data_IF_753772002480
#
_entry.id   IF_753772002480
#
_cell.length_a   1.000
_cell.length_b   1.000
_cell.length_c   1.000
_cell.angle_alpha   90.00
_cell.angle_beta   90.00
_cell.angle_gamma   90.00
#
_symmetry.space_group_name_H-M   'P 1'
#
loop_
_entity.id
_entity.type
_entity.pdbx_description
1 polymer ?
#
# COMPACT_ATOMS: atom_id res chain seq x y z
N UNK A 1 -15.45 12.30 -19.24
CA UNK A 1 -14.76 11.75 -20.20
C UNK A 1 -13.86 11.84 -19.40
N UNK A 2 -13.28 10.92 -18.43
CA UNK A 2 -12.29 11.22 -17.19
C UNK A 2 -10.53 10.93 -18.28
N UNK A 3 -9.80 12.05 -18.75
CA UNK A 3 -8.98 11.46 -19.27
C UNK A 3 -7.86 10.61 -17.94
N UNK A 4 -7.52 9.39 -18.83
CA UNK A 4 -7.21 8.50 -17.48
C UNK A 4 -5.66 9.33 -17.71
N UNK A 5 -5.23 9.74 -16.04
CA UNK A 5 -4.02 10.19 -16.30
C UNK A 5 -2.95 8.98 -16.32
N UNK A 6 -1.49 8.78 -17.37
CA UNK A 6 -1.16 7.75 -17.83
C UNK A 6 -0.08 7.80 -17.14
N UNK A 7 0.26 9.04 -16.19
CA UNK A 7 1.53 8.91 -15.61
C UNK A 7 2.17 7.26 -14.77
N UNK A 8 3.60 7.49 -15.38
CA UNK A 8 3.87 5.99 -14.36
C UNK A 8 3.84 5.95 -13.54
N UNK A 9 3.95 4.66 -12.51
CA UNK A 9 3.96 4.78 -10.98
C UNK A 9 4.97 3.41 -10.75
N UNK A 10 5.82 3.29 -9.99
CA UNK A 10 6.89 2.34 -9.25
C UNK A 10 6.74 2.25 -8.24
N UNK A 11 6.43 0.65 -8.77
CA UNK A 11 5.75 -0.12 -7.41
C UNK A 11 6.99 0.23 -6.32
N UNK A 12 6.69 -0.37 -5.24
CA UNK A 12 7.69 -0.38 -4.28
C UNK A 12 8.63 -1.68 -4.20
N UNK A 13 7.69 -2.59 -4.39
CA UNK A 13 8.59 -3.91 -4.61
C UNK A 13 9.30 -4.24 -5.83
N UNK A 14 9.45 -3.17 -6.39
CA UNK A 14 10.35 -3.30 -7.87
C UNK A 14 11.88 -2.89 -7.42
N UNK A 15 11.83 -2.12 -5.90
CA UNK A 15 13.16 -1.58 -5.20
C UNK A 15 13.20 -2.04 -4.08
N UNK A 16 13.01 -3.46 -3.87
CA UNK A 16 12.56 -4.16 -2.47
C UNK A 16 13.93 -4.39 -1.35
N UNK A 17 13.91 -3.95 0.13
CA UNK A 17 15.02 -3.67 0.94
C UNK A 17 15.59 -2.61 0.69
N UNK A 18 15.26 -1.30 0.27
CA UNK A 18 15.66 0.02 -0.08
C UNK A 18 15.20 1.06 1.05
N UNK A 19 16.01 1.71 1.80
CA UNK A 19 15.52 3.26 2.14
C UNK A 19 14.27 3.88 1.05
N UNK A 20 13.45 4.41 2.12
CA UNK A 20 12.25 5.04 1.45
C UNK A 20 12.83 6.14 0.74
N UNK A 21 14.10 6.96 1.01
CA UNK A 21 14.64 8.70 0.50
C UNK A 21 15.51 7.76 -0.81
N UNK A 22 15.58 6.96 -0.68
CA UNK A 22 16.61 6.34 -1.97
C UNK A 22 15.43 5.79 -3.07
N UNK A 23 14.00 4.67 -2.25
CA UNK A 23 13.35 4.41 -3.51
C UNK A 23 12.49 5.52 -4.08
N UNK A 24 12.43 7.06 -3.32
CA UNK A 24 11.81 8.19 -3.67
C UNK A 24 12.67 8.62 -4.66
N UNK A 25 13.88 9.25 -4.82
CA UNK A 25 14.82 9.68 -5.54
C UNK A 25 14.91 8.72 -6.50
N UNK A 26 14.86 7.78 -6.61
CA UNK A 26 15.10 6.72 -7.74
C UNK A 26 14.16 6.88 -8.38
N UNK A 27 12.79 6.77 -8.37
CA UNK A 27 11.51 7.25 -9.05
C UNK A 27 11.35 8.31 -9.67
N UNK A 28 11.48 9.28 -8.84
CA UNK A 28 11.72 10.90 -9.48
C UNK A 28 12.77 10.64 -10.33
N UNK A 29 14.01 10.52 -10.52
CA UNK A 29 15.24 10.55 -11.31
C UNK A 29 15.33 9.60 -12.59
N UNK A 30 14.06 8.44 -12.41
CA UNK A 30 13.47 8.04 -13.84
C UNK A 30 12.57 8.48 -14.45
N UNK A 31 12.11 9.39 -13.88
CA UNK A 31 10.82 10.05 -14.57
C UNK A 31 9.84 9.64 -14.18
N UNK A 32 9.78 9.14 -13.72
CA UNK A 32 8.10 8.57 -12.45
C UNK A 32 7.49 9.84 -12.05
N UNK A 33 6.11 9.77 -11.61
CA UNK A 33 5.52 10.96 -11.48
C UNK A 33 4.45 10.23 -10.00
N UNK A 34 4.41 8.79 -9.75
CA UNK A 34 3.66 7.84 -8.91
C UNK A 34 4.72 7.10 -8.67
N UNK A 35 4.58 6.75 -7.12
CA UNK A 35 4.60 5.55 -6.18
C UNK A 35 3.83 5.00 -5.63
N UNK A 36 4.14 3.53 -5.44
CA UNK A 36 3.08 3.18 -4.60
C UNK A 36 4.17 3.15 -3.02
N UNK A 37 3.37 2.64 -2.11
CA UNK A 37 4.20 2.77 -0.50
C UNK A 37 3.50 1.66 0.21
N UNK A 38 4.14 0.83 1.00
CA UNK A 38 3.70 0.14 1.86
C UNK A 38 4.13 0.67 3.49
N UNK A 39 3.34 -0.47 5.17
CA UNK A 39 3.20 0.04 5.97
C UNK A 39 4.97 0.39 6.52
N UNK A 40 5.54 -1.17 5.91
CA UNK A 40 6.95 -0.93 6.84
C UNK A 40 7.78 0.08 6.14
N UNK A 41 7.95 0.34 5.09
CA UNK A 41 8.96 1.49 4.29
C UNK A 41 8.27 3.03 5.14
N UNK A 42 7.29 3.02 5.46
CA UNK A 42 6.56 4.57 6.16
C UNK A 42 6.82 4.53 7.64
N UNK A 43 6.96 3.36 8.27
CA UNK A 43 7.44 2.63 9.73
C UNK A 43 9.01 3.25 9.63
N UNK A 44 9.74 2.68 8.67
CA UNK A 44 10.94 3.10 8.23
C UNK A 44 11.81 4.91 8.42
N UNK A 45 10.91 5.54 7.69
CA UNK A 45 10.70 6.50 7.12
C UNK A 45 10.54 7.63 9.00
N UNK A 46 9.75 6.85 9.48
CA UNK A 46 9.17 7.36 10.83
C UNK A 46 10.18 7.01 11.59
N UNK A 47 11.26 5.97 11.73
CA UNK A 47 12.27 5.51 12.50
C UNK A 47 13.15 6.23 12.21
N UNK A 48 13.46 7.13 10.82
CA UNK A 48 14.55 7.51 10.48
C UNK A 48 14.44 9.22 11.30
N UNK A 49 13.27 9.39 12.04
CA UNK A 49 12.78 10.69 12.58
C UNK A 49 11.85 11.48 11.64
N UNK A 50 11.66 11.29 10.36
CA UNK A 50 10.62 11.83 9.16
C UNK A 50 9.30 11.97 10.04
N UNK A 51 8.07 12.91 9.79
CA UNK A 51 7.08 12.71 9.99
C UNK A 51 6.51 13.22 8.71
N UNK A 52 5.08 12.60 9.00
CA UNK A 52 3.72 12.31 8.03
C UNK A 52 4.30 13.65 7.23
N UNK A 53 4.31 14.73 7.50
CA UNK A 53 4.29 16.25 6.86
C UNK A 53 5.62 16.02 6.58
N UNK A 54 6.83 15.70 6.63
CA UNK A 54 8.12 15.23 6.03
C UNK A 54 8.31 15.36 4.64
N UNK A 55 7.16 13.45 4.60
CA UNK A 55 7.35 12.98 3.69
C UNK A 55 6.52 13.65 2.58
N UNK A 56 5.15 13.80 3.06
CA UNK A 56 4.59 14.66 1.73
C UNK A 56 4.77 15.88 1.17
N UNK A 57 5.49 16.62 2.28
CA UNK A 57 6.91 17.59 1.29
C UNK A 57 7.91 17.14 0.51
N UNK A 58 8.37 16.38 1.02
CA UNK A 58 8.98 15.46 0.18
C UNK A 58 8.87 14.88 -1.06
N UNK A 59 7.73 14.22 -1.36
CA UNK A 59 6.64 13.74 -2.50
C UNK A 59 6.82 14.96 -3.14
N UNK A 60 6.28 16.13 -2.54
CA UNK A 60 5.98 17.23 -3.36
C UNK A 60 6.88 17.98 -4.30
N UNK A 61 8.22 17.72 -3.63
CA UNK A 61 9.28 18.18 -3.84
C UNK A 61 9.97 17.24 -5.02
N UNK A 62 9.78 16.53 -4.85
CA UNK A 62 10.26 15.28 -5.83
C UNK A 62 8.84 15.52 -7.21
N UNK A 63 7.96 16.18 -7.04
CA UNK A 63 7.19 15.51 -8.18
C UNK A 63 5.97 14.31 -7.99
N UNK A 64 6.10 13.85 -7.08
CA UNK A 64 5.57 12.28 -7.03
C UNK A 64 4.60 12.64 -5.81
N UNK A 65 3.58 11.68 -6.83
CA UNK A 65 2.49 10.96 -5.68
C UNK A 65 2.16 9.83 -5.30
N UNK A 66 1.62 9.60 -4.30
CA UNK A 66 1.29 7.95 -3.88
C UNK A 66 0.12 7.97 -4.68
N UNK A 67 0.19 6.52 -5.56
CA UNK A 67 -0.58 6.06 -6.08
C UNK A 67 -1.73 5.12 -5.33
N UNK A 68 -1.20 4.55 -4.27
CA UNK A 68 -2.00 3.47 -3.82
C UNK A 68 -1.19 2.98 -2.25
N UNK A 69 -1.36 2.68 -1.42
CA UNK A 69 -0.97 1.87 -0.63
C UNK A 69 -1.11 0.18 -0.60
N UNK A 70 0.09 -0.06 -0.84
CA UNK A 70 0.16 -1.54 -1.35
C UNK A 70 0.95 -2.59 -0.34
N UNK A 71 1.49 -3.27 0.19
CA UNK A 71 -0.32 -4.18 0.35
C UNK A 71 -1.14 -3.79 1.20
N UNK A 72 -2.24 -4.22 1.37
CA UNK A 72 -2.80 -4.88 2.74
C UNK A 72 -3.81 -6.32 2.25
N UNK A 73 -2.40 -7.32 2.89
CA UNK A 73 -2.98 -8.24 3.35
C UNK A 73 -4.26 -9.32 4.29
N UNK A 74 -4.62 -8.62 5.03
CA UNK A 74 -5.12 -9.13 6.40
C UNK A 74 -6.84 -8.84 6.42
N UNK A 75 -7.17 -8.64 5.11
CA UNK A 75 -8.68 -8.45 5.15
C UNK A 75 -9.61 -9.98 4.82
N UNK A 76 -9.01 -11.11 4.47
CA UNK A 76 -9.24 -12.34 4.58
C UNK A 76 -9.63 -12.98 6.12
N UNK A 77 -10.46 -13.90 6.49
CA UNK A 77 -10.45 -14.77 7.89
C UNK A 77 -9.45 -15.14 7.40
N UNK A 78 -8.87 -15.12 9.08
CA UNK A 78 -7.40 -16.41 9.70
C UNK A 78 -6.50 -15.75 8.42
N UNK A 79 -6.02 -14.63 8.48
CA UNK A 79 -4.45 -13.66 7.89
C UNK A 79 -3.26 -14.60 8.58
N UNK A 80 -2.57 -14.69 7.25
CA UNK A 80 -1.54 -15.28 7.57
C UNK A 80 -0.19 -14.16 7.90
N UNK A 81 0.13 -14.50 9.22
CA UNK A 81 1.22 -13.27 9.49
C UNK A 81 2.62 -14.40 8.92
N UNK A 82 3.59 -13.94 8.01
CA UNK A 82 4.85 -14.05 7.94
C UNK A 82 6.11 -14.42 9.23
N UNK A 83 7.09 -14.83 9.57
CA UNK A 83 8.18 -14.64 10.58
C UNK A 83 8.94 -13.74 9.70
N UNK A 84 9.89 -13.29 10.54
CA UNK A 84 10.64 -11.80 10.26
C UNK A 84 10.29 -10.99 9.58
N UNK A 85 11.61 -10.12 9.42
CA UNK A 85 11.91 -8.79 9.38
C UNK A 85 11.72 -7.72 8.59
N UNK A 86 11.63 -8.50 7.26
CA UNK A 86 11.89 -8.21 5.86
C UNK A 86 10.19 -7.14 5.76
N UNK A 87 9.80 -6.44 4.43
CA UNK A 87 8.84 -5.67 4.24
C UNK A 87 7.75 -6.49 4.02
N UNK A 88 7.44 -7.89 3.37
CA UNK A 88 6.71 -8.93 2.97
C UNK A 88 6.49 -9.26 4.42
N UNK A 89 7.02 -9.53 5.07
CA UNK A 89 7.00 -9.97 6.69
C UNK A 89 5.98 -9.13 7.64
N UNK A 90 6.54 -8.10 7.97
CA UNK A 90 6.26 -6.89 8.41
C UNK A 90 4.81 -6.19 7.59
N UNK A 91 4.76 -6.45 6.38
CA UNK A 91 3.03 -5.96 6.18
C UNK A 91 1.99 -6.99 5.81
N UNK A 92 2.19 -8.42 6.53
CA UNK A 92 1.76 -9.54 7.24
C UNK A 92 0.78 -8.99 8.48
N UNK A 93 1.63 -8.44 8.95
CA UNK A 93 1.30 -7.77 10.66
C UNK A 93 0.33 -6.39 10.70
N UNK A 94 0.60 -5.70 9.54
CA UNK A 94 -0.18 -4.46 9.24
C UNK A 94 -1.61 -4.90 10.09
N UNK A 95 -2.35 -3.42 10.48
CA UNK A 95 -3.58 -3.53 10.63
C UNK A 95 -4.03 -2.74 9.80
N UNK A 96 -5.57 -2.90 9.67
CA UNK A 96 -6.23 -2.08 8.50
C UNK A 96 -6.08 -0.99 9.09
N UNK A 97 -6.41 -0.56 10.67
CA UNK A 97 -6.03 1.02 11.16
C UNK A 97 -4.54 1.41 10.42
N UNK A 98 -3.78 0.64 10.38
CA UNK A 98 -2.38 1.50 10.26
C UNK A 98 -2.38 1.84 8.82
N UNK A 99 -2.90 0.78 7.70
CA UNK A 99 -2.98 0.88 6.15
C UNK A 99 -3.76 1.98 5.79
N UNK A 100 -5.46 2.35 6.68
CA UNK A 100 -6.18 3.51 6.55
C UNK A 100 -5.29 5.16 7.15
N UNK A 101 -4.62 4.96 8.23
CA UNK A 101 -3.84 6.04 8.62
C UNK A 101 -2.85 6.45 7.63
N UNK A 102 -2.21 5.21 7.36
CA UNK A 102 -0.74 5.66 5.95
C UNK A 102 -1.74 6.68 4.68
N UNK A 103 -2.87 5.62 4.29
CA UNK A 103 -3.39 6.33 2.94
C UNK A 103 -3.57 8.00 2.88
N UNK A 104 -4.21 8.25 4.45
CA UNK A 104 -4.66 9.44 4.40
C UNK A 104 -3.57 10.15 4.74
N UNK A 105 -2.29 9.77 5.55
CA UNK A 105 -1.07 10.39 5.97
C UNK A 105 -0.20 10.77 4.65
N UNK A 106 -0.34 9.72 3.73
CA UNK A 106 0.24 10.15 2.05
C UNK A 106 -0.82 10.76 0.76
N UNK A 107 -2.00 11.05 1.24
CA UNK A 107 -3.07 11.40 0.73
C UNK A 107 -3.19 10.89 -0.66
N UNK A 108 -3.14 9.25 -0.50
CA UNK A 108 -4.03 8.41 -1.36
C UNK A 108 -5.15 7.74 -1.00
N UNK A 109 -6.35 7.89 -1.62
CA UNK A 109 -7.69 7.27 -1.47
C UNK A 109 -7.78 5.69 -2.21
N UNK A 110 -6.00 5.23 -2.75
CA UNK A 110 -6.78 3.23 -3.26
C UNK A 110 -5.91 2.56 -2.42
N UNK A 111 -6.30 1.45 -1.87
CA UNK A 111 -5.56 0.77 -1.12
C UNK A 111 -5.61 -0.74 -2.00
N UNK A 112 -4.62 -1.19 -2.18
CA UNK A 112 -4.55 -2.63 -2.63
C UNK A 112 -4.78 -3.58 -2.21
N UNK A 113 -5.47 -4.73 -1.85
CA UNK A 113 -6.03 -5.75 -1.43
C UNK A 113 -5.62 -7.38 -1.95
N UNK A 114 -4.58 -7.34 -2.01
CA UNK A 114 -4.68 -9.03 -2.43
C UNK A 114 -4.62 -10.11 -1.57
N UNK A 115 -5.46 -11.62 -1.63
CA UNK A 115 -5.80 -12.20 -0.88
C UNK A 115 -4.51 -12.73 -0.08
N UNK A 116 -3.25 -12.40 -0.06
CA UNK A 116 -2.31 -12.36 0.37
C UNK A 116 -2.19 -14.22 0.64
N UNK A 117 -1.65 -14.88 1.23
CA UNK A 117 -1.53 -16.15 1.45
C UNK A 117 -2.13 -16.84 2.19
N UNK A 118 -3.57 -16.25 2.76
CA UNK A 118 -4.75 -16.68 3.17
C UNK A 118 -5.42 -17.81 2.51
N UNK A 119 -6.20 -18.76 2.79
CA UNK A 119 -6.90 -19.66 2.32
C UNK A 119 -8.45 -20.04 2.39
N UNK A 120 -8.86 -19.16 1.86
CA UNK A 120 -10.42 -18.82 1.60
C UNK A 120 -10.61 -20.37 1.48
N UNK A 121 -12.04 -21.08 2.32
CA UNK A 121 -12.47 -21.70 2.07
C UNK A 121 -13.75 -21.68 0.37
N UNK A 122 -14.19 -20.30 0.26
CA UNK A 122 -14.87 -21.02 -0.83
C UNK A 122 -15.05 -19.39 -1.58
N UNK A 123 -15.12 -18.81 -2.91
CA UNK A 123 -15.50 -17.41 -3.93
C UNK A 123 -16.80 -16.57 -2.79
N UNK A 124 -17.38 -17.52 -2.07
CA UNK A 124 -17.92 -16.21 -1.68
C UNK A 124 -18.08 -15.77 -0.01
N UNK A 125 -17.08 -16.69 0.62
CA UNK A 125 -15.75 -16.00 1.67
C UNK A 125 -15.27 -15.00 1.72
N UNK A 126 -14.39 -14.81 0.09
CA UNK A 126 -13.84 -14.38 -0.87
C UNK A 126 -14.95 -12.50 -0.81
N UNK A 127 -15.73 -12.65 -1.65
CA UNK A 127 -16.71 -11.58 -1.80
C UNK A 127 -17.44 -11.27 -0.68
N UNK A 128 -17.66 -11.64 0.64
CA UNK A 128 -18.23 -10.94 1.41
C UNK A 128 -17.21 -10.50 2.18
N UNK A 129 -16.16 -10.85 2.67
CA UNK A 129 -14.96 -10.09 3.03
C UNK A 129 -14.54 -9.17 2.72
N UNK A 130 -14.42 -8.92 1.10
CA UNK A 130 -13.69 -7.75 0.15
C UNK A 130 -14.95 -6.41 -0.02
N UNK A 131 -16.40 -7.05 0.29
CA UNK A 131 -17.79 -5.93 0.27
C UNK A 131 -17.58 -5.69 1.63
N UNK A 132 -17.02 -6.11 3.00
CA UNK A 132 -16.98 -5.68 4.31
C UNK A 132 -15.94 -5.25 4.61
N UNK A 133 -14.71 -4.99 3.61
CA UNK A 133 -13.24 -4.45 4.04
C UNK A 133 -14.07 -3.45 2.95
N UNK A 134 -14.56 -3.05 1.74
CA UNK A 134 -15.28 -2.18 0.91
C UNK A 134 -16.08 -0.60 1.99
N UNK A 135 -16.69 -1.41 2.72
CA UNK A 135 -17.92 -0.75 3.42
C UNK A 135 -17.07 0.23 4.56
N UNK A 136 -16.03 -0.84 5.34
CA UNK A 136 -15.02 0.18 5.77
C UNK A 136 -14.21 1.05 5.57
N UNK A 137 -13.69 0.53 3.97
CA UNK A 137 -12.73 1.85 3.18
C UNK A 137 -13.69 2.94 2.92
N UNK A 138 -14.93 2.79 2.64
CA UNK A 138 -15.81 4.21 2.04
C UNK A 138 -16.10 4.62 3.09
N UNK A 139 -16.35 4.43 4.33
CA UNK A 139 -16.60 5.15 5.22
C UNK A 139 -15.07 6.08 6.21
N UNK A 140 -14.29 5.81 5.63
CA UNK A 140 -12.71 6.56 5.68
C UNK A 140 -13.02 7.42 4.37
N UNK A 141 -13.54 6.96 3.32
CA UNK A 141 -13.18 7.69 2.04
C UNK A 141 -12.26 7.33 1.12
N UNK A 142 -12.07 6.47 1.71
CA UNK A 142 -11.11 5.04 0.65
C UNK A 142 -11.61 3.82 -0.22
N UNK A 143 -11.13 4.02 -1.18
CA UNK A 143 -11.40 2.92 -2.36
C UNK A 143 -10.09 1.38 -1.95
N UNK A 144 -10.47 0.42 -2.87
CA UNK A 144 -10.35 -0.49 -2.31
C UNK A 144 -9.85 -1.27 -4.13
N UNK A 145 -8.90 -1.88 -4.51
CA UNK A 145 -8.47 -2.50 -5.49
C UNK A 145 -7.96 -4.35 -4.90
N UNK A 146 -8.89 -4.88 -5.33
CA UNK A 146 -8.69 -6.31 -5.37
C UNK A 146 -7.38 -7.48 -6.15
N UNK A 147 -6.97 -7.06 -5.65
CA UNK A 147 -5.45 -7.74 -6.71
C UNK A 147 -5.88 -9.47 -6.53
N UNK A 148 -5.78 -9.52 -7.85
CA UNK A 148 -5.72 -11.21 -8.14
C UNK A 148 -4.64 -11.83 -8.51
N UNK A 149 -4.55 -12.91 -7.44
CA UNK A 149 -3.15 -13.62 -7.46
C UNK A 149 -3.00 -14.58 -8.38
N UNK A 150 -2.46 -15.44 -9.20
CA UNK A 150 -2.94 -16.31 -9.99
C UNK A 150 -2.01 -17.86 -9.34
N UNK A 151 -1.32 -17.80 -8.62
CA UNK A 151 -0.71 -18.82 -7.60
C UNK A 151 -0.99 -19.43 -6.58
N UNK A 152 -2.36 -19.08 -6.19
CA UNK A 152 -2.81 -20.02 -5.06
C UNK A 152 -3.28 -20.99 -5.48
#
# INVERSE_FOLDING_TARGET
>A
MVVADNTPSLCWGSLDGVEVLVFLRAAAGAGFSGVTLNTALYEDALATGLSAADLRALLDDLGLRVTDIDPHFNWLPDPVELPGDDVIARCTRATEREIFDLAHAVGTDLVNAPPGLALPESEQEIADAFGALCDRAAAEDLRVSLEFMPFT
#
